data_IF_851807775833
#
_entry.id   IF_851807775833
#
_cell.length_a   1.000
_cell.length_b   1.000
_cell.length_c   1.000
_cell.angle_alpha   90.00
_cell.angle_beta   90.00
_cell.angle_gamma   90.00
#
_symmetry.space_group_name_H-M   'P 1'
#
loop_
_entity.id
_entity.type
_entity.pdbx_description
1 polymer ?
#
# COMPACT_ATOMS: atom_id res chain seq x y z
N UNK A 1 -10.76 -50.28 4.75
CA UNK A 1 -9.98 -49.02 4.94
C UNK A 1 -9.76 -48.10 4.08
N UNK A 2 -10.72 -47.32 4.99
CA UNK A 2 -11.23 -45.88 3.66
C UNK A 2 -9.86 -44.58 4.22
N UNK A 3 -8.94 -44.92 3.26
CA UNK A 3 -7.85 -43.71 2.68
C UNK A 3 -8.29 -42.07 3.21
N UNK A 4 -7.12 -41.52 3.31
CA UNK A 4 -7.48 -40.08 3.93
C UNK A 4 -8.61 -39.02 2.71
N UNK A 5 -8.13 -39.80 1.44
CA UNK A 5 -9.14 -39.40 -0.09
C UNK A 5 -10.57 -39.56 0.53
N UNK A 6 -10.88 -41.10 1.15
CA UNK A 6 -12.03 -41.49 1.39
C UNK A 6 -13.16 -40.35 2.71
N UNK A 7 -12.09 -39.82 3.59
CA UNK A 7 -12.71 -38.74 4.83
C UNK A 7 -12.66 -37.77 4.07
N UNK A 8 -12.21 -37.38 3.33
CA UNK A 8 -12.06 -35.60 2.32
C UNK A 8 -13.50 -35.75 1.33
N UNK A 9 -13.57 -37.35 0.77
CA UNK A 9 -14.44 -36.94 -0.28
C UNK A 9 -15.96 -36.92 0.69
N UNK A 10 -15.95 -37.71 1.77
CA UNK A 10 -17.01 -38.00 2.64
C UNK A 10 -17.37 -36.47 3.25
N UNK A 11 -16.53 -35.80 3.62
CA UNK A 11 -16.58 -34.54 4.38
C UNK A 11 -16.70 -33.57 3.43
N UNK A 12 -16.47 -33.30 1.80
CA UNK A 12 -16.73 -32.22 1.02
C UNK A 12 -17.21 -32.25 0.18
N UNK A 13 -17.24 -33.52 -0.40
CA UNK A 13 -17.94 -33.99 -1.79
C UNK A 13 -19.39 -34.63 -2.06
N UNK A 14 -19.85 -35.27 -0.50
CA UNK A 14 -20.50 -36.23 -0.41
C UNK A 14 -21.96 -35.94 -0.65
N UNK A 15 -22.24 -34.45 -0.72
CA UNK A 15 -23.38 -33.70 -0.60
C UNK A 15 -23.70 -32.83 -1.75
N UNK A 16 -24.27 -32.46 -2.24
CA UNK A 16 -24.67 -30.94 -3.06
C UNK A 16 -24.22 -30.40 -2.55
N UNK A 17 -25.11 -29.78 -1.39
CA UNK A 17 -25.60 -28.95 -0.82
C UNK A 17 -23.76 -28.24 -0.14
N UNK A 18 -23.53 -29.58 0.59
CA UNK A 18 -21.67 -29.32 0.97
C UNK A 18 -20.52 -29.07 0.26
N UNK A 19 -20.73 -29.36 -1.24
CA UNK A 19 -20.03 -29.20 -2.02
C UNK A 19 -19.65 -27.59 -2.84
N UNK A 20 -21.61 -26.91 -2.76
CA UNK A 20 -21.69 -25.64 -3.13
C UNK A 20 -20.65 -24.90 -1.80
N UNK A 21 -21.39 -25.36 -0.41
CA UNK A 21 -20.63 -23.89 0.23
C UNK A 21 -19.41 -24.44 0.53
N UNK A 22 -18.40 -25.50 -0.06
CA UNK A 22 -16.92 -25.62 0.11
C UNK A 22 -16.31 -24.75 -1.10
N UNK A 23 -16.73 -24.92 -2.79
CA UNK A 23 -16.45 -24.03 -3.31
C UNK A 23 -17.11 -22.87 -3.29
N UNK A 24 -17.90 -21.98 -3.17
CA UNK A 24 -17.80 -20.59 -2.45
C UNK A 24 -17.62 -20.18 -1.55
N UNK A 25 -16.93 -20.82 0.04
CA UNK A 25 -16.41 -20.64 0.51
C UNK A 25 -14.89 -20.36 0.70
N UNK A 26 -14.45 -21.03 -0.58
CA UNK A 26 -12.97 -21.33 -0.57
C UNK A 26 -13.10 -20.56 -1.91
N UNK A 27 -13.77 -20.27 -2.89
CA UNK A 27 -14.12 -18.89 -4.10
C UNK A 27 -13.89 -17.52 -3.18
N UNK A 28 -14.78 -17.43 -2.09
CA UNK A 28 -14.40 -16.39 -1.06
C UNK A 28 -13.51 -15.88 -0.78
N UNK A 29 -12.73 -16.62 0.19
CA UNK A 29 -11.80 -17.29 1.11
C UNK A 29 -10.58 -16.71 0.26
N UNK A 30 -10.09 -16.82 -0.92
CA UNK A 30 -9.14 -16.66 -2.38
C UNK A 30 -9.10 -15.12 -2.57
N UNK A 31 -10.81 -15.08 -2.63
CA UNK A 31 -11.58 -13.10 -2.75
C UNK A 31 -11.12 -12.77 -1.75
N UNK A 32 -11.13 -12.81 -0.54
CA UNK A 32 -10.60 -11.85 0.82
C UNK A 32 -9.25 -11.99 0.79
N UNK A 33 -8.67 -13.24 -0.25
CA UNK A 33 -6.81 -13.30 0.35
C UNK A 33 -6.48 -12.30 -0.59
N UNK A 34 -6.80 -12.61 -1.94
CA UNK A 34 -6.25 -11.57 -3.44
C UNK A 34 -6.80 -10.42 -2.89
N UNK A 35 -7.98 -9.53 -2.84
CA UNK A 35 -8.29 -8.49 -2.80
C UNK A 35 -7.64 -7.30 -1.35
N UNK A 36 -7.20 -8.38 -0.60
CA UNK A 36 -6.34 -8.26 0.56
C UNK A 36 -4.75 -7.81 -0.30
N UNK A 37 -3.97 -8.43 -0.75
CA UNK A 37 -2.91 -8.84 -1.88
C UNK A 37 -2.62 -7.91 -2.84
N UNK A 38 -3.60 -8.06 -3.27
CA UNK A 38 -3.46 -6.96 -5.08
C UNK A 38 -3.53 -5.67 -4.75
N UNK A 39 -4.48 -5.01 -3.76
CA UNK A 39 -4.78 -3.69 -3.46
C UNK A 39 -3.88 -3.02 -2.65
N UNK A 40 -3.28 -3.57 -1.54
CA UNK A 40 -1.91 -3.37 -0.82
C UNK A 40 -0.22 -3.11 -1.72
N UNK A 41 -0.10 -3.89 -2.48
CA UNK A 41 0.83 -3.66 -3.09
C UNK A 41 0.92 -2.96 -4.61
N UNK A 42 0.10 -2.73 -5.19
CA UNK A 42 -0.18 -1.57 -6.16
C UNK A 42 -0.07 -0.57 -5.45
N UNK A 43 -1.07 0.00 -4.51
CA UNK A 43 -0.89 1.19 -3.94
C UNK A 43 0.51 1.47 -3.38
N UNK A 44 1.35 0.42 -2.30
CA UNK A 44 2.60 0.82 -2.17
C UNK A 44 3.70 0.96 -3.06
N UNK A 45 3.28 0.55 -4.42
CA UNK A 45 4.57 0.56 -5.37
C UNK A 45 4.09 2.50 -6.08
N UNK A 46 2.96 2.66 -6.39
CA UNK A 46 2.50 3.82 -6.65
C UNK A 46 2.80 4.72 -5.62
N UNK A 47 2.85 4.74 -4.21
CA UNK A 47 3.26 5.56 -3.50
C UNK A 47 4.83 5.40 -3.10
N UNK A 48 5.52 4.69 -3.33
CA UNK A 48 6.50 4.64 -3.51
C UNK A 48 7.52 5.26 -4.44
N UNK A 49 7.36 5.39 -5.65
CA UNK A 49 7.39 6.09 -7.02
C UNK A 49 7.16 7.27 -7.04
N UNK A 50 5.85 7.96 -6.31
CA UNK A 50 5.84 8.91 -6.28
C UNK A 50 6.50 9.79 -5.31
N UNK A 51 6.98 9.07 -4.35
CA UNK A 51 7.46 9.89 -3.24
C UNK A 51 9.44 9.73 -4.20
N UNK A 52 9.36 8.74 -4.54
CA UNK A 52 11.09 9.28 -5.35
C UNK A 52 10.90 10.66 -5.96
N UNK A 53 9.72 10.65 -7.10
CA UNK A 53 9.34 11.81 -7.85
C UNK A 53 9.55 12.98 -7.21
N UNK A 54 8.77 13.29 -6.31
CA UNK A 54 8.28 14.57 -5.76
C UNK A 54 9.91 15.06 -4.96
N UNK A 55 11.05 13.96 -4.69
CA UNK A 55 11.86 14.36 -3.78
C UNK A 55 13.19 14.45 -4.73
N UNK A 56 12.95 13.72 -6.04
CA UNK A 56 13.46 13.97 -7.12
C UNK A 56 13.60 15.75 -7.53
N UNK A 57 11.97 15.88 -8.37
CA UNK A 57 11.79 16.84 -8.79
C UNK A 57 11.99 18.07 -7.76
N UNK A 58 11.62 17.90 -6.71
CA UNK A 58 11.74 18.96 -5.49
C UNK A 58 13.62 19.38 -5.33
N UNK A 59 14.46 18.54 -5.28
CA UNK A 59 16.17 18.31 -5.16
C UNK A 59 16.30 19.54 -6.81
N UNK A 60 16.00 18.68 -7.92
CA UNK A 60 16.29 19.88 -9.03
C UNK A 60 15.55 20.80 -9.00
N UNK A 61 14.23 21.34 -8.48
CA UNK A 61 13.91 22.66 -8.86
C UNK A 61 14.62 23.67 -7.72
N UNK A 62 14.76 22.72 -6.25
CA UNK A 62 15.92 23.81 -5.34
C UNK A 62 17.45 24.27 -5.82
N UNK A 63 17.96 23.07 -6.77
CA UNK A 63 19.28 23.29 -7.20
C UNK A 63 19.02 24.78 -8.19
N UNK A 64 17.91 24.88 -8.75
CA UNK A 64 18.34 25.53 -10.16
C UNK A 64 17.64 26.93 -9.38
N UNK A 65 16.74 26.93 -8.29
CA UNK A 65 16.10 28.31 -7.97
C UNK A 65 17.09 28.68 -7.04
N UNK A 66 18.27 28.15 -6.34
CA UNK A 66 18.92 28.66 -5.05
C UNK A 66 19.08 29.74 -5.15
N UNK A 67 19.10 30.75 -3.67
CA UNK A 67 18.63 31.88 -3.68
C UNK A 67 17.39 32.75 -3.98
N UNK A 68 17.01 32.08 -4.81
CA UNK A 68 15.81 32.72 -5.56
C UNK A 68 14.36 32.62 -4.89
N UNK A 69 14.60 31.37 -3.96
CA UNK A 69 13.22 30.78 -2.99
C UNK A 69 12.93 31.54 -1.85
N UNK A 70 11.81 31.81 -1.74
CA UNK A 70 11.35 32.24 -0.55
C UNK A 70 12.24 31.47 0.59
N UNK A 71 12.25 30.03 0.79
CA UNK A 71 13.24 29.79 1.77
C UNK A 71 14.23 30.11 1.74
N UNK A 72 15.05 30.50 0.86
CA UNK A 72 16.63 30.80 0.80
C UNK A 72 16.88 32.38 1.07
N UNK A 73 15.44 33.33 1.38
CA UNK A 73 15.45 34.94 1.61
C UNK A 73 14.73 35.31 2.58
N UNK A 74 13.96 34.52 3.17
CA UNK A 74 12.94 34.70 4.20
C UNK A 74 13.49 35.45 5.41
N UNK A 75 15.15 34.86 5.88
CA UNK A 75 15.87 35.31 6.94
C UNK A 75 15.89 37.00 7.12
N UNK A 76 16.33 37.45 5.38
CA UNK A 76 16.34 38.97 6.53
C UNK A 76 15.62 39.31 5.90
N UNK A 77 14.00 39.10 6.24
CA UNK A 77 12.57 39.43 6.54
C UNK A 77 12.24 39.39 7.30
N UNK A 78 12.24 38.32 8.17
CA UNK A 78 11.41 37.85 9.65
C UNK A 78 12.38 38.72 10.25
N UNK A 79 11.71 39.98 11.33
CA UNK A 79 12.94 40.06 12.35
C UNK A 79 13.37 39.03 12.84
N UNK A 80 14.76 39.25 13.71
CA UNK A 80 15.52 38.74 14.66
C UNK A 80 14.65 39.10 15.91
N UNK A 81 13.83 38.51 16.93
CA UNK A 81 13.53 38.55 18.17
C UNK A 81 14.85 39.72 18.43
N UNK A 82 14.60 40.80 18.77
CA UNK A 82 15.78 41.57 19.94
C UNK A 82 16.08 40.80 21.20
N UNK A 83 17.37 40.82 21.01
CA UNK A 83 17.57 39.92 22.14
C UNK A 83 17.14 41.44 23.25
N UNK A 84 16.34 41.12 23.71
CA UNK A 84 15.82 41.69 25.09
C UNK A 84 16.70 41.58 26.36
N UNK A 85 17.75 42.04 25.95
CA UNK A 85 18.99 42.34 27.33
C UNK A 85 20.16 43.21 27.13
#
# INVERSE_FOLDING_TARGET
MAGMLGTVYNAVLRSNTTMLFTVFGAAFGMQLYVAIELDIRMYMVLIRVSRAYDTGSEKIWNSVNKGRQWKDIKHRFMEQPEDDE
#
